data_IF_602454858128
#
_entry.id   IF_602454858128
#
_cell.length_a   1.000
_cell.length_b   1.000
_cell.length_c   1.000
_cell.angle_alpha   90.00
_cell.angle_beta   90.00
_cell.angle_gamma   90.00
#
_symmetry.space_group_name_H-M   'P 1'
#
loop_
_entity.id
_entity.type
_entity.pdbx_description
1 polymer ?
#
# COMPACT_ATOMS: atom_id res chain seq x y z
N UNK A 1 -29.21 35.52 -13.60
CA UNK A 1 -27.61 34.97 -12.43
C UNK A 1 -27.68 33.62 -12.72
N UNK A 2 -26.29 33.04 -12.73
CA UNK A 2 -26.11 31.51 -13.39
C UNK A 2 -25.72 30.88 -12.60
N UNK A 3 -26.71 29.78 -12.54
CA UNK A 3 -26.82 28.28 -11.86
C UNK A 3 -25.61 27.54 -11.98
N UNK A 4 -24.63 27.52 -11.21
CA UNK A 4 -23.58 26.83 -11.28
C UNK A 4 -24.25 24.99 -11.13
N UNK A 5 -24.03 24.45 -12.13
CA UNK A 5 -23.50 22.86 -12.13
C UNK A 5 -22.91 22.62 -11.49
N UNK A 6 -22.61 21.74 -10.06
CA UNK A 6 -21.80 20.95 -9.66
C UNK A 6 -21.84 19.59 -10.19
N UNK A 7 -20.87 19.09 -10.81
CA UNK A 7 -20.20 17.72 -11.35
C UNK A 7 -20.96 16.97 -10.44
N UNK A 8 -21.66 15.81 -10.47
CA UNK A 8 -21.66 14.56 -9.99
C UNK A 8 -20.26 13.41 -9.75
N UNK A 9 -19.43 13.42 -8.92
CA UNK A 9 -18.60 12.51 -8.74
C UNK A 9 -18.47 11.53 -7.86
N UNK A 10 -19.29 10.83 -7.97
CA UNK A 10 -19.27 9.36 -7.23
C UNK A 10 -17.94 8.90 -7.26
N UNK A 11 -17.49 8.38 -6.15
CA UNK A 11 -15.90 7.57 -5.65
C UNK A 11 -16.90 6.13 -5.05
N UNK A 12 -17.04 5.23 -5.76
CA UNK A 12 -17.70 4.19 -4.53
C UNK A 12 -16.92 4.14 -3.45
N UNK A 13 -17.55 3.75 -2.41
CA UNK A 13 -17.42 3.29 -1.19
C UNK A 13 -18.34 1.96 -1.70
N UNK A 14 -17.55 0.63 -1.61
CA UNK A 14 -18.42 -0.43 -1.23
C UNK A 14 -18.69 -1.33 -0.25
N UNK A 15 -19.09 -1.26 0.58
CA UNK A 15 -19.69 -1.41 2.21
C UNK A 15 -19.71 -2.81 2.32
N UNK A 16 -18.33 -3.53 2.15
CA UNK A 16 -18.31 -5.02 2.36
C UNK A 16 -18.68 -5.11 3.81
N UNK A 17 -19.94 -5.23 4.26
CA UNK A 17 -20.45 -5.59 5.15
C UNK A 17 -20.70 -7.57 5.64
N UNK A 18 -19.61 -8.40 6.40
CA UNK A 18 -19.99 -8.93 7.16
C UNK A 18 -18.46 -9.10 8.52
N UNK A 19 -19.35 -8.74 9.21
CA UNK A 19 -19.08 -8.59 10.80
C UNK A 19 -18.45 -9.84 11.35
N UNK A 20 -17.14 -10.39 11.42
CA UNK A 20 -16.34 -11.17 12.23
C UNK A 20 -14.77 -10.16 12.24
N UNK A 21 -14.30 -9.45 13.09
CA UNK A 21 -13.59 -8.70 13.13
C UNK A 21 -12.85 -7.99 11.67
N UNK A 22 -13.95 -7.18 11.34
CA UNK A 22 -13.30 -5.88 10.30
C UNK A 22 -12.39 -5.38 10.60
N UNK A 23 -10.65 -6.04 10.07
CA UNK A 23 -9.84 -4.94 10.64
C UNK A 23 -10.09 -3.56 9.12
N UNK A 24 -9.47 -2.83 9.80
CA UNK A 24 -9.51 -1.15 9.27
C UNK A 24 -8.97 -0.81 8.30
N UNK A 25 -10.20 -0.32 7.15
CA UNK A 25 -9.47 -0.30 6.11
C UNK A 25 -8.55 0.72 5.69
N UNK A 26 -8.06 1.02 4.75
CA UNK A 26 -6.64 1.65 4.49
C UNK A 26 -7.26 2.66 3.40
N UNK A 27 -7.28 3.41 3.60
CA UNK A 27 -7.90 5.11 2.25
C UNK A 27 -6.70 5.38 1.07
N UNK A 28 -7.27 5.88 0.26
CA UNK A 28 -6.71 6.13 -0.89
C UNK A 28 -5.44 7.19 -0.77
N UNK A 29 -5.53 8.13 0.82
CA UNK A 29 -4.88 9.05 1.24
C UNK A 29 -3.64 8.34 2.01
N UNK A 30 -3.78 7.12 2.66
CA UNK A 30 -2.68 6.33 3.39
C UNK A 30 -1.76 5.13 2.41
N UNK A 31 -2.70 4.62 1.61
CA UNK A 31 -2.00 4.33 0.59
C UNK A 31 -2.33 4.19 -0.66
N UNK A 32 -1.60 4.56 -1.99
CA UNK A 32 -2.08 4.48 -3.67
C UNK A 32 -1.79 3.06 -3.76
N UNK A 33 -2.27 2.64 -4.59
CA UNK A 33 -2.16 1.19 -5.38
C UNK A 33 -1.98 1.91 -6.87
N UNK A 34 -0.85 1.66 -8.17
CA UNK A 34 -0.99 2.00 -9.22
C UNK A 34 -1.85 0.80 -9.71
N UNK A 35 -2.08 0.92 -11.15
CA UNK A 35 -3.37 0.41 -11.81
C UNK A 35 -2.25 -1.28 -12.30
N UNK A 36 -0.94 -0.79 -12.61
CA UNK A 36 -0.16 -2.35 -12.60
C UNK A 36 0.35 -3.07 -11.53
N UNK A 37 0.37 -2.33 -10.66
CA UNK A 37 0.51 -3.17 -8.95
C UNK A 37 -0.79 -4.08 -9.19
N UNK A 38 -2.14 -3.21 -8.73
CA UNK A 38 -3.40 -3.74 -8.70
C UNK A 38 -3.63 -4.71 -9.83
N UNK A 39 -3.55 -4.92 -11.09
CA UNK A 39 -3.78 -6.15 -12.08
C UNK A 39 -2.74 -7.08 -11.91
N UNK A 40 -0.93 -6.90 -11.51
CA UNK A 40 -0.03 -8.38 -10.87
C UNK A 40 -0.19 -9.13 -9.85
N UNK A 41 -1.10 -7.95 -8.71
CA UNK A 41 -1.19 -8.59 -7.61
C UNK A 41 -2.10 -9.75 -7.57
N UNK A 42 -2.97 -9.64 -8.48
CA UNK A 42 -4.57 -10.32 -9.67
C UNK A 42 -3.57 -11.52 -9.80
N UNK A 43 -2.71 -11.41 -10.36
CA UNK A 43 -1.80 -12.45 -10.99
C UNK A 43 -1.12 -13.91 -10.20
N UNK A 44 -0.52 -12.87 -9.50
CA UNK A 44 0.43 -13.75 -8.48
C UNK A 44 -0.33 -13.98 -6.90
N UNK A 45 -1.33 -13.34 -6.72
CA UNK A 45 -1.24 -13.85 -5.23
C UNK A 45 -2.78 -15.16 -5.51
N UNK A 46 -2.20 -15.90 -4.48
CA UNK A 46 -2.79 -17.51 -4.54
C UNK A 46 -4.16 -16.77 -3.35
N UNK A 47 -5.16 -17.92 -2.92
CA UNK A 47 -5.84 -17.85 -2.41
C UNK A 47 -5.73 -17.79 -1.11
N UNK A 48 -6.57 -17.20 -0.27
CA UNK A 48 -6.00 -16.46 1.06
C UNK A 48 -4.36 -15.84 0.88
N UNK A 49 -3.39 -15.51 0.10
CA UNK A 49 -2.54 -14.91 0.31
C UNK A 49 -2.18 -12.91 0.10
N UNK A 50 -1.63 -12.43 0.63
CA UNK A 50 -1.73 -10.87 0.44
C UNK A 50 -0.40 -10.30 0.35
N UNK A 51 -0.57 -9.10 -0.28
CA UNK A 51 0.68 -8.61 -0.11
C UNK A 51 0.89 -7.92 0.99
N UNK A 52 2.28 -8.46 2.21
CA UNK A 52 2.22 -7.81 2.57
C UNK A 52 3.50 -6.27 2.85
N UNK A 53 3.40 -5.16 3.19
CA UNK A 53 4.29 -4.26 3.48
C UNK A 53 4.67 -3.82 4.85
N UNK A 54 5.96 -3.55 5.69
CA UNK A 54 6.38 -3.57 6.84
C UNK A 54 7.89 -2.72 6.62
N UNK A 55 7.74 -1.73 7.47
CA UNK A 55 9.17 -1.03 7.54
C UNK A 55 9.61 -1.94 8.96
N UNK A 56 10.97 -2.45 8.86
CA UNK A 56 11.96 -2.68 9.86
C UNK A 56 12.80 -1.27 9.99
N UNK A 57 13.29 -1.30 11.07
CA UNK A 57 14.92 -0.48 11.27
C UNK A 57 16.06 -1.45 10.54
N UNK A 58 16.72 -0.63 9.94
CA UNK A 58 17.98 -1.17 9.49
C UNK A 58 17.83 -1.02 8.65
N UNK A 59 18.61 -1.35 7.63
CA UNK A 59 19.37 -0.90 6.00
C UNK A 59 20.46 0.23 6.43
N UNK A 60 21.10 0.98 4.88
CA UNK A 60 22.06 1.86 4.95
C UNK A 60 21.85 3.33 5.20
N UNK A 61 20.13 3.49 5.58
CA UNK A 61 19.51 4.78 6.01
C UNK A 61 18.95 4.91 7.18
N UNK A 62 18.96 3.84 7.75
CA UNK A 62 18.18 3.56 9.01
C UNK A 62 16.56 3.09 9.21
N UNK A 63 15.78 2.57 7.82
CA UNK A 63 14.92 2.18 7.55
C UNK A 63 14.80 1.75 6.63
N UNK A 64 14.31 0.08 6.47
CA UNK A 64 13.94 -0.29 4.74
C UNK A 64 12.55 -0.78 4.61
N UNK A 65 12.06 -1.11 3.85
CA UNK A 65 10.90 -2.01 3.22
C UNK A 65 10.91 -3.28 3.31
N UNK A 66 10.11 -4.13 4.05
CA UNK A 66 9.98 -5.41 3.90
C UNK A 66 8.70 -6.02 2.92
N UNK A 67 8.64 -6.79 1.65
CA UNK A 67 7.44 -6.77 1.16
C UNK A 67 7.64 -7.80 0.39
N UNK A 68 6.71 -8.84 1.18
CA UNK A 68 6.25 -10.20 0.97
C UNK A 68 4.93 -10.63 0.70
N UNK A 69 5.13 -12.19 0.10
CA UNK A 69 3.69 -12.83 0.05
C UNK A 69 2.86 -13.17 1.62
N UNK A 70 1.83 -13.20 2.39
CA UNK A 70 1.75 -13.65 3.88
C UNK A 70 0.40 -14.14 3.49
N UNK A 71 0.08 -15.30 4.32
CA UNK A 71 -1.59 -15.86 4.10
C UNK A 71 -1.81 -15.27 5.53
N UNK A 72 -0.72 -14.81 7.11
CA UNK A 72 -1.43 -14.32 8.04
C UNK A 72 -2.41 -13.00 8.07
N UNK A 73 -3.06 -12.48 8.49
CA UNK A 73 -3.46 -11.69 9.23
C UNK A 73 -3.22 -11.55 10.61
N UNK A 74 -3.03 -10.11 10.91
CA UNK A 74 -2.42 -9.82 12.35
C UNK A 74 -3.52 -8.87 12.86
N UNK A 75 -4.22 -8.66 14.01
CA UNK A 75 -5.14 -7.79 14.60
C UNK A 75 -5.47 -6.62 14.34
N UNK A 76 -3.97 -6.08 14.19
CA UNK A 76 -3.19 -4.31 13.91
C UNK A 76 -2.77 -4.57 12.53
N UNK A 77 -3.29 -5.35 11.69
CA UNK A 77 -3.23 -5.02 9.82
C UNK A 77 -4.58 -4.56 9.78
N UNK A 78 -3.82 -3.34 8.67
CA UNK A 78 -4.78 -2.28 8.06
C UNK A 78 -5.33 -3.06 6.77
N UNK A 79 -6.18 -2.83 5.65
CA UNK A 79 -6.46 -3.92 5.18
C UNK A 79 -6.48 -2.87 3.54
N UNK A 80 -6.31 -3.25 2.65
CA UNK A 80 -6.46 -2.45 1.09
C UNK A 80 -7.02 -3.68 0.94
N UNK A 81 -8.37 -3.43 -0.61
CA UNK A 81 -8.64 -5.07 -1.04
C UNK A 81 -9.07 -4.42 -2.59
N UNK A 82 -8.57 -4.37 -3.89
CA UNK A 82 -9.85 -4.47 -4.91
C UNK A 82 -10.85 -4.87 -4.91
N UNK A 83 -11.58 -4.24 -5.73
CA UNK A 83 -13.25 -4.83 -6.21
C UNK A 83 -13.10 -6.58 -6.52
N UNK A 84 -11.79 -6.92 -7.29
CA UNK A 84 -11.52 -7.81 -7.71
C UNK A 84 -10.70 -8.99 -6.53
N UNK A 85 -10.92 -8.56 -5.32
CA UNK A 85 -10.60 -9.29 -4.47
C UNK A 85 -9.03 -9.35 -3.95
N UNK A 86 -7.97 -8.84 -4.84
CA UNK A 86 -6.16 -8.77 -4.39
C UNK A 86 -6.39 -7.23 -3.11
N UNK A 87 -5.18 -8.68 -2.29
CA UNK A 87 -5.28 -7.68 -0.90
C UNK A 87 -4.08 -7.16 -0.71
N UNK A 88 -3.69 -5.97 -0.03
CA UNK A 88 -2.32 -5.37 0.63
C UNK A 88 -3.13 -5.45 2.09
N UNK A 89 -1.93 -5.64 3.00
CA UNK A 89 -1.73 -5.45 4.38
C UNK A 89 -0.80 -4.94 5.08
N UNK A 90 -0.97 -3.95 6.09
CA UNK A 90 0.41 -3.06 5.92
C UNK A 90 -0.15 -2.98 7.78
N UNK A 91 1.06 -3.37 8.75
CA UNK A 91 0.69 -3.14 10.02
C UNK A 91 0.68 -1.42 10.59
N UNK A 92 0.18 -1.55 11.81
CA UNK A 92 -0.36 0.43 12.10
C UNK A 92 1.10 0.99 12.23
N UNK A 93 1.76 0.40 12.82
CA UNK A 93 3.86 0.85 12.65
C UNK A 93 4.35 1.37 11.60
N UNK A 94 4.05 0.46 10.69
CA UNK A 94 4.58 0.55 9.24
C UNK A 94 3.72 1.43 8.49
N UNK A 95 2.90 1.75 8.88
CA UNK A 95 1.80 2.93 8.21
C UNK A 95 2.08 3.71 8.65
N UNK A 96 3.07 4.25 9.75
CA UNK A 96 3.57 5.70 10.04
C UNK A 96 4.10 6.29 9.31
N UNK A 97 4.98 4.82 8.87
CA UNK A 97 6.40 5.38 8.00
C UNK A 97 6.50 5.65 6.56
N UNK A 98 4.86 5.04 5.74
CA UNK A 98 4.68 4.56 4.28
C UNK A 98 3.57 5.57 4.41
N UNK A 99 3.14 6.03 5.44
CA UNK A 99 1.28 6.86 5.00
C UNK A 99 1.41 8.20 3.38
N UNK A 100 0.43 7.74 2.87
CA UNK A 100 0.52 8.48 1.35
C UNK A 100 1.60 8.31 0.50
N UNK A 101 2.79 6.85 0.54
CA UNK A 101 3.30 6.18 -0.30
C UNK A 101 2.45 5.39 -1.91
N UNK A 102 3.02 5.24 -2.61
CA UNK A 102 2.65 4.30 -3.37
C UNK A 102 2.56 3.13 -3.52
N UNK A 103 2.46 2.50 -4.32
CA UNK A 103 2.63 0.31 -4.16
C UNK A 103 2.31 0.80 -5.70
N UNK A 104 3.84 0.14 -6.02
CA UNK A 104 4.19 -0.09 -7.95
C UNK A 104 4.64 -1.54 -7.94
N UNK A 105 4.40 -2.23 -9.20
CA UNK A 105 5.22 -3.01 -9.89
C UNK A 105 6.04 -2.99 -10.81
N UNK A 106 7.22 -2.55 -10.13
CA UNK A 106 8.70 -2.32 -11.48
C UNK A 106 8.89 -3.58 -12.18
N UNK A 107 9.11 -3.73 -12.95
CA UNK A 107 9.52 -4.60 -14.17
C UNK A 107 10.51 -3.82 -15.01
N UNK A 108 11.54 -4.54 -15.22
CA UNK A 108 12.38 -4.17 -15.82
C UNK A 108 14.01 -5.46 -16.33
N UNK A 109 14.39 -5.48 -17.40
CA UNK A 109 15.16 -6.58 -17.77
C UNK A 109 16.03 -7.35 -17.06
N UNK A 110 16.14 -7.01 -15.81
CA UNK A 110 16.74 -7.60 -14.77
C UNK A 110 15.95 -8.02 -13.61
N UNK A 111 14.64 -7.31 -13.05
CA UNK A 111 13.67 -7.82 -11.89
C UNK A 111 13.02 -7.16 -12.31
N UNK A 112 11.91 -8.28 -11.90
CA UNK A 112 10.24 -7.79 -11.30
C UNK A 112 9.86 -7.64 -10.22
N UNK A 113 9.41 -6.77 -9.53
CA UNK A 113 9.02 -6.44 -7.99
C UNK A 113 8.34 -5.22 -7.52
N UNK A 114 7.86 -5.71 -6.75
CA UNK A 114 6.55 -4.57 -5.87
C UNK A 114 7.66 -3.48 -5.04
N UNK A 115 7.14 -2.71 -5.32
CA UNK A 115 7.85 -1.48 -4.44
C UNK A 115 7.05 -0.41 -4.21
N UNK A 116 7.68 -0.22 -2.90
CA UNK A 116 6.85 1.44 -2.44
C UNK A 116 7.85 2.77 -2.91
N UNK A 117 7.10 3.66 -3.45
CA UNK A 117 7.60 4.35 -4.40
C UNK A 117 6.80 6.14 -3.59
N UNK A 118 7.34 7.03 -4.09
CA UNK A 118 6.63 8.52 -3.52
C UNK A 118 6.18 8.83 -2.12
N UNK A 119 6.82 8.10 -1.45
CA UNK A 119 6.74 7.73 0.06
C UNK A 119 6.84 9.82 0.78
N UNK A 120 6.18 10.15 1.22
CA UNK A 120 5.88 11.53 1.27
C UNK A 120 6.60 11.54 3.19
N UNK A 121 6.51 10.72 3.33
CA UNK A 121 7.36 10.84 5.20
C UNK A 121 8.30 10.10 4.84
N UNK A 122 9.31 9.80 3.66
CA UNK A 122 10.58 9.68 3.64
C UNK A 122 11.78 11.01 3.31
N UNK A 123 12.52 11.25 3.48
CA UNK A 123 13.62 12.64 3.12
C UNK A 123 14.77 12.32 2.30
N UNK A 124 15.16 10.86 2.20
CA UNK A 124 15.69 10.73 1.30
C UNK A 124 15.99 8.73 1.19
N UNK A 125 16.19 8.35 0.09
CA UNK A 125 15.71 7.03 -0.25
C UNK A 125 17.56 6.57 -1.01
N UNK A 126 17.74 5.36 -0.66
CA UNK A 126 18.84 4.62 -0.97
C UNK A 126 18.53 4.80 -2.56
N UNK A 127 19.88 4.89 -3.27
CA UNK A 127 19.54 4.77 -4.90
C UNK A 127 19.08 3.07 -5.69
N UNK A 128 19.34 2.41 -4.71
CA UNK A 128 18.42 0.76 -4.78
C UNK A 128 16.95 1.24 -4.36
N UNK A 129 16.05 1.81 -3.83
CA UNK A 129 15.45 2.15 -3.24
C UNK A 129 14.29 0.79 -2.33
N UNK A 130 15.36 0.01 -1.87
CA UNK A 130 15.13 -0.70 -0.64
C UNK A 130 14.74 0.33 0.95
N UNK A 131 15.56 1.38 1.01
CA UNK A 131 15.87 1.74 2.57
C UNK A 131 15.63 3.48 2.00
N UNK A 132 15.14 3.92 2.99
CA UNK A 132 14.71 5.31 3.51
C UNK A 132 15.52 5.92 4.74
N UNK A 133 15.34 6.96 4.83
CA UNK A 133 15.51 8.19 6.09
C UNK A 133 14.51 8.65 5.94
N UNK A 134 13.67 8.56 7.56
CA UNK A 134 12.30 9.53 7.60
C UNK A 134 12.92 11.26 7.60
N UNK A 135 11.79 12.01 7.22
CA UNK A 135 12.04 13.46 7.89
C UNK A 135 12.32 13.58 9.33
N UNK A 136 12.90 14.28 9.62
CA UNK A 136 13.35 14.91 11.14
C UNK A 136 12.66 16.19 10.87
N UNK A 137 11.53 16.79 11.37
CA UNK A 137 11.58 18.11 11.71
C UNK A 137 11.85 18.62 13.09
#
# INVERSE_FOLDING_TARGET
MIGRILPRVARNTVIYSNRRHAHRMLTEQEIKVTPKAASRLKEVLDSGERLRLEVDGGGCSGFEYKIRLDRKMNDDDLLWRTETGAEIVVDEMSLGYIKGATVDFVEDLMKASFRIVNNPVAEKGCSCGSSFAPKMD
#
